data_IF_513195847537
#
_entry.id   IF_513195847537
#
_cell.length_a   1.000
_cell.length_b   1.000
_cell.length_c   1.000
_cell.angle_alpha   90.00
_cell.angle_beta   90.00
_cell.angle_gamma   90.00
#
_symmetry.space_group_name_H-M   'P 1'
#
loop_
_entity.id
_entity.type
_entity.pdbx_description
1 polymer ?
#
# COMPACT_ATOMS: atom_id res chain seq x y z
N UNK A 1 42.73 -0.33 9.63
CA UNK A 1 41.78 -1.59 9.29
C UNK A 1 39.70 -0.70 9.59
N UNK A 2 39.73 0.31 10.08
CA UNK A 2 38.73 0.76 10.63
C UNK A 2 38.47 2.09 9.53
N UNK A 3 39.14 2.67 8.95
CA UNK A 3 38.55 3.55 7.96
C UNK A 3 38.18 3.13 6.68
N UNK A 4 38.83 1.54 6.25
CA UNK A 4 37.85 0.46 5.04
C UNK A 4 36.47 0.80 5.57
N UNK A 5 36.23 0.29 7.31
CA UNK A 5 34.82 -0.13 7.17
C UNK A 5 34.19 1.12 7.28
N UNK A 6 34.97 2.54 7.14
CA UNK A 6 34.07 3.71 7.75
C UNK A 6 33.49 4.47 5.90
N UNK A 7 34.84 4.26 4.98
CA UNK A 7 34.68 4.30 4.02
C UNK A 7 33.43 3.15 3.02
N UNK A 8 33.59 1.74 3.73
CA UNK A 8 32.39 0.99 3.09
C UNK A 8 31.42 1.30 3.53
N UNK A 9 31.09 1.70 5.05
CA UNK A 9 29.45 2.86 5.64
C UNK A 9 29.03 3.75 4.87
N UNK A 10 30.00 5.17 4.06
CA UNK A 10 29.65 6.25 3.84
C UNK A 10 29.77 5.65 1.95
N UNK A 11 30.09 4.55 1.69
CA UNK A 11 29.37 4.10 -0.10
C UNK A 11 28.30 3.36 0.28
N UNK A 12 27.96 3.21 1.31
CA UNK A 12 26.15 3.14 1.43
C UNK A 12 25.65 4.32 1.05
N UNK A 13 25.36 4.70 -0.25
CA UNK A 13 24.48 5.71 -0.45
C UNK A 13 23.86 6.41 0.94
N UNK A 14 23.76 7.87 1.34
CA UNK A 14 22.81 7.84 2.95
C UNK A 14 21.45 7.30 2.45
N UNK A 15 20.68 6.77 3.51
CA UNK A 15 19.70 5.35 2.49
C UNK A 15 18.57 7.01 2.18
N UNK A 16 18.28 7.17 1.03
CA UNK A 16 17.53 7.82 0.39
C UNK A 16 15.90 7.71 0.63
N UNK A 17 15.55 6.90 1.54
CA UNK A 17 14.56 6.14 2.65
C UNK A 17 13.40 7.51 2.54
N UNK A 18 13.53 8.75 2.24
CA UNK A 18 12.24 9.93 2.54
C UNK A 18 12.46 10.74 1.39
N UNK A 19 12.56 10.27 0.01
CA UNK A 19 11.73 10.76 -0.98
C UNK A 19 10.50 10.69 -0.75
N UNK A 20 9.53 10.18 -0.25
CA UNK A 20 8.11 10.41 -0.02
C UNK A 20 7.79 10.86 1.56
N UNK A 21 8.80 11.06 2.72
CA UNK A 21 7.95 11.41 3.62
C UNK A 21 7.99 12.76 4.20
N UNK A 22 8.60 13.22 3.37
CA UNK A 22 8.45 15.08 3.74
C UNK A 22 8.17 15.75 2.48
N UNK A 23 8.10 15.40 0.97
CA UNK A 23 7.64 16.27 -0.20
C UNK A 23 6.39 15.83 -1.16
N UNK A 24 6.18 14.46 -1.14
CA UNK A 24 4.89 14.24 -1.71
C UNK A 24 3.64 14.20 -0.77
N UNK A 25 2.53 14.97 -1.69
CA UNK A 25 1.58 15.13 -1.42
C UNK A 25 -0.01 13.73 -1.32
N UNK A 26 0.49 13.36 -1.81
CA UNK A 26 -0.71 11.98 -2.55
C UNK A 26 0.29 10.65 -2.87
N UNK A 27 -0.20 9.86 -1.56
CA UNK A 27 0.43 8.27 -2.05
C UNK A 27 -0.45 7.13 -1.96
N UNK A 28 -0.26 6.17 -2.42
CA UNK A 28 -0.81 5.00 -2.84
C UNK A 28 -0.19 3.76 -2.13
N UNK A 29 -0.85 3.29 -1.01
CA UNK A 29 0.01 2.44 -0.02
C UNK A 29 -1.49 1.38 0.66
N UNK A 30 -0.42 -0.18 0.80
CA UNK A 30 -1.46 -1.17 1.42
C UNK A 30 -1.06 -0.82 2.99
N UNK A 31 -1.98 -1.63 3.27
CA UNK A 31 -2.33 -1.27 4.79
C UNK A 31 -1.69 -2.61 5.50
N UNK A 32 -0.73 -2.37 6.49
CA UNK A 32 -0.04 -3.66 6.89
C UNK A 32 -1.36 -4.22 8.11
N UNK A 33 -0.69 -5.38 8.96
CA UNK A 33 -1.71 -5.41 10.16
C UNK A 33 -1.58 -4.90 11.24
N UNK A 34 -0.02 -4.48 11.13
CA UNK A 34 0.13 -3.24 12.70
C UNK A 34 -0.58 -2.16 12.63
N UNK A 35 -1.23 -2.04 13.32
CA UNK A 35 -2.21 -0.86 14.12
C UNK A 35 -1.85 -0.73 15.59
N UNK A 36 -1.83 0.81 16.15
CA UNK A 36 -2.09 1.45 17.19
C UNK A 36 -2.55 2.39 16.93
N UNK A 37 -3.52 2.20 18.29
CA UNK A 37 -5.05 3.61 18.36
C UNK A 37 -5.81 3.73 16.65
N UNK A 38 -5.04 4.97 16.94
CA UNK A 38 -6.06 5.57 15.07
C UNK A 38 -4.66 5.67 14.36
N UNK A 39 -3.53 5.27 14.19
CA UNK A 39 -2.09 5.04 13.32
C UNK A 39 -2.34 3.66 13.18
N UNK A 40 -2.43 4.03 11.37
CA UNK A 40 -1.61 2.41 10.60
C UNK A 40 -0.34 2.27 9.74
N UNK A 41 0.02 1.45 10.26
CA UNK A 41 1.31 1.03 9.10
C UNK A 41 0.61 1.02 7.82
N UNK A 42 1.64 1.67 6.93
CA UNK A 42 1.13 1.42 5.46
C UNK A 42 2.16 1.01 4.63
N UNK A 43 2.80 0.35 3.86
CA UNK A 43 3.59 -0.25 2.89
C UNK A 43 3.44 0.15 1.64
N UNK A 44 4.40 1.23 1.22
CA UNK A 44 4.38 2.33 -0.30
C UNK A 44 5.50 1.16 -0.71
N UNK A 45 4.74 0.56 -1.99
CA UNK A 45 5.49 -0.21 -2.76
C UNK A 45 6.46 0.95 -3.93
N UNK A 46 7.51 1.03 -4.12
CA UNK A 46 8.49 1.73 -5.19
C UNK A 46 9.37 0.97 -5.48
N UNK A 47 9.47 1.12 -7.12
CA UNK A 47 10.59 0.60 -8.04
C UNK A 47 11.85 1.41 -7.72
N UNK A 48 12.82 1.04 -7.23
CA UNK A 48 14.48 1.68 -7.42
C UNK A 48 14.85 0.83 -8.49
N UNK A 49 15.95 2.00 -8.76
CA UNK A 49 16.62 1.18 -10.56
C UNK A 49 17.46 0.44 -9.54
N UNK A 50 18.15 -0.60 -9.84
CA UNK A 50 19.14 -0.97 -9.42
C UNK A 50 20.49 -0.67 -10.69
N UNK A 51 21.24 0.21 -11.01
CA UNK A 51 22.30 0.80 -11.45
C UNK A 51 23.52 -0.60 -11.98
N UNK A 52 23.28 -1.70 -11.08
CA UNK A 52 24.44 -2.87 -11.55
C UNK A 52 23.19 -3.94 -13.11
N UNK A 53 22.64 -3.89 -12.59
CA UNK A 53 21.52 -4.76 -13.73
C UNK A 53 20.78 -4.04 -14.52
N UNK A 54 20.52 -2.55 -14.32
CA UNK A 54 19.28 -1.34 -14.99
C UNK A 54 18.41 -2.22 -15.20
N UNK A 55 17.78 -2.42 -14.04
CA UNK A 55 16.51 -3.25 -13.93
C UNK A 55 16.05 -2.14 -12.33
N UNK A 56 14.93 -2.11 -12.82
CA UNK A 56 13.38 -1.84 -11.77
C UNK A 56 13.42 -2.87 -10.35
N UNK A 57 14.25 -2.90 -9.45
CA UNK A 57 13.17 -3.91 -8.36
C UNK A 57 12.42 -3.03 -7.28
N UNK A 58 11.34 -3.98 -6.84
CA UNK A 58 10.52 -3.45 -5.67
C UNK A 58 10.90 -3.51 -4.68
N UNK A 59 11.01 -2.40 -4.45
CA UNK A 59 10.99 -2.25 -2.26
C UNK A 59 10.04 -1.36 -2.16
N UNK A 60 9.85 -2.22 -0.64
CA UNK A 60 8.66 -1.10 0.08
C UNK A 60 9.05 0.09 1.54
N UNK A 61 8.40 1.08 1.41
CA UNK A 61 8.49 1.74 2.46
C UNK A 61 7.52 1.76 3.60
N UNK A 62 7.84 1.80 4.49
CA UNK A 62 6.90 1.81 6.14
C UNK A 62 6.82 2.93 5.95
N UNK A 63 5.84 3.57 5.91
CA UNK A 63 5.36 5.05 6.98
C UNK A 63 3.96 5.12 7.91
N UNK A 64 3.76 5.69 8.51
CA UNK A 64 2.64 5.88 9.75
C UNK A 64 1.61 6.98 9.00
N UNK A 65 0.27 6.36 8.59
CA UNK A 65 -0.71 7.00 8.54
C UNK A 65 -1.53 7.51 9.60
N UNK A 66 -2.11 8.76 9.99
CA UNK A 66 -3.31 8.56 10.69
C UNK A 66 -4.92 8.34 9.98
N UNK A 67 -5.58 7.64 10.76
CA UNK A 67 -6.99 6.86 10.29
C UNK A 67 -7.97 7.51 11.41
N UNK A 68 -8.51 8.86 11.34
CA UNK A 68 -9.36 9.38 12.07
C UNK A 68 -10.81 8.33 12.69
N UNK A 69 -11.18 7.90 11.66
CA UNK A 69 -12.88 7.03 11.51
C UNK A 69 -12.13 5.61 11.88
N UNK A 70 -11.48 5.10 12.05
CA UNK A 70 -10.82 3.68 11.64
C UNK A 70 -11.40 2.87 10.89
N UNK A 71 -11.66 3.52 9.57
CA UNK A 71 -11.96 2.64 8.16
C UNK A 71 -11.49 2.03 7.71
N UNK A 72 -9.59 1.63 7.64
CA UNK A 72 -9.12 0.91 7.18
C UNK A 72 -8.99 -0.40 7.79
N UNK A 73 -8.66 -1.67 6.71
CA UNK A 73 -8.76 -2.97 7.42
C UNK A 73 -7.24 -3.16 6.63
N UNK A 74 -7.01 -4.57 7.60
CA UNK A 74 -5.16 -4.71 7.27
C UNK A 74 -5.93 -5.74 5.83
N UNK A 75 -4.81 -4.99 4.72
CA UNK A 75 -4.84 -5.83 3.05
C UNK A 75 -5.17 -4.86 2.53
N UNK A 76 -6.52 -3.69 2.85
CA UNK A 76 -6.73 -2.37 2.40
C UNK A 76 -5.45 -1.77 1.07
N UNK A 77 -6.28 -1.28 0.47
CA UNK A 77 -5.26 -0.16 -0.73
C UNK A 77 -6.12 0.97 -0.44
N UNK A 78 -5.07 2.55 0.13
CA UNK A 78 -5.40 3.64 0.51
C UNK A 78 -4.88 4.68 -0.25
N UNK A 79 -5.32 5.44 -0.36
CA UNK A 79 -4.53 6.95 -0.74
C UNK A 79 -4.43 7.85 0.96
N UNK A 80 -3.05 8.12 1.08
CA UNK A 80 -2.36 8.88 1.75
C UNK A 80 -2.00 10.63 1.66
N UNK A 81 -2.67 11.24 2.54
CA UNK A 81 -2.03 12.66 2.03
C UNK A 81 -1.41 13.20 3.05
N UNK A 82 -0.18 14.10 2.51
CA UNK A 82 0.56 14.55 3.64
C UNK A 82 -0.16 15.21 4.46
N UNK A 83 -0.22 15.11 5.77
CA UNK A 83 -1.03 15.63 7.40
C UNK A 83 0.22 17.09 7.61
N UNK A 84 -0.43 18.56 7.47
CA UNK A 84 0.82 19.74 7.51
C UNK A 84 0.63 19.65 9.03
N UNK A 85 -0.77 19.38 9.95
CA UNK A 85 -0.67 19.77 10.96
C UNK A 85 -0.63 18.98 12.00
N UNK A 86 0.42 17.83 11.43
CA UNK A 86 0.72 16.69 12.26
C UNK A 86 1.39 17.10 13.57
N UNK A 87 1.14 16.82 14.86
CA UNK A 87 2.06 17.24 16.00
C UNK A 87 2.84 15.74 16.30
N UNK A 88 3.17 14.84 15.71
CA UNK A 88 3.78 14.02 15.93
C UNK A 88 4.81 13.44 14.66
N UNK A 89 6.05 13.74 14.83
CA UNK A 89 7.38 13.49 13.77
C UNK A 89 7.09 12.60 13.74
N UNK A 90 6.67 11.18 14.00
CA UNK A 90 6.58 9.74 13.16
C UNK A 90 5.37 9.97 12.30
N UNK A 91 4.17 10.48 12.58
CA UNK A 91 2.48 10.33 11.60
C UNK A 91 2.81 11.39 10.70
N UNK A 92 3.34 11.22 9.52
CA UNK A 92 3.32 12.24 8.66
C UNK A 92 2.29 12.68 7.74
N UNK A 93 1.14 11.21 8.03
CA UNK A 93 0.28 11.07 6.62
C UNK A 93 -0.69 11.23 7.30
N UNK A 94 -2.29 11.36 6.91
CA UNK A 94 -3.26 11.01 6.87
C UNK A 94 -4.38 9.65 6.06
N UNK A 95 -4.86 8.94 6.19
CA UNK A 95 -5.57 8.35 5.41
C UNK A 95 -6.52 9.26 4.62
N UNK A 96 -6.71 9.59 3.83
CA UNK A 96 -7.82 10.27 2.69
C UNK A 96 -8.89 9.12 2.28
N UNK A 97 -8.79 8.03 1.40
CA UNK A 97 -9.82 7.83 1.13
C UNK A 97 -9.24 5.66 1.06
N UNK A 98 -10.04 5.04 1.27
CA UNK A 98 -10.12 3.81 0.69
C UNK A 98 -10.43 3.07 -0.75
N UNK A 99 -9.00 2.98 -1.57
CA UNK A 99 -9.27 2.86 -2.79
C UNK A 99 -9.84 1.21 -2.82
N UNK A 100 -9.30 0.53 -2.51
CA UNK A 100 -9.76 -1.22 -2.64
C UNK A 100 -9.92 -1.49 -1.44
N UNK A 101 -11.45 -1.92 -0.84
CA UNK A 101 -11.18 -3.18 0.29
C UNK A 101 -10.84 -4.50 -0.14
N UNK A 102 -10.20 -5.04 1.09
CA UNK A 102 -9.88 -6.45 0.87
C UNK A 102 -10.99 -7.31 0.92
N UNK A 103 -11.22 -8.11 -0.20
CA UNK A 103 -12.24 -8.87 -0.37
C UNK A 103 -13.39 -8.74 -0.96
N UNK A 104 -13.50 -7.08 -0.81
CA UNK A 104 -14.95 -6.78 -1.55
C UNK A 104 -14.07 -5.83 -2.78
N UNK A 105 -13.63 -5.98 -3.31
CA UNK A 105 -13.00 -5.49 -4.91
C UNK A 105 -14.06 -4.76 -5.84
N UNK A 106 -14.36 -3.98 -5.80
CA UNK A 106 -15.39 -3.08 -6.67
C UNK A 106 -14.30 -2.57 -8.08
N UNK A 107 -14.76 -3.00 -9.36
CA UNK A 107 -14.18 -2.78 -10.45
C UNK A 107 -14.28 -1.40 -10.51
N UNK A 108 -13.32 -0.36 -11.10
CA UNK A 108 -13.87 0.97 -11.19
C UNK A 108 -14.01 1.31 -12.58
N UNK A 109 -14.25 0.61 -13.20
CA UNK A 109 -14.55 0.86 -14.67
C UNK A 109 -16.36 0.53 -14.84
N UNK A 110 -16.74 -0.99 -13.68
CA UNK A 110 -17.97 -1.30 -14.32
C UNK A 110 -18.54 -1.21 -12.67
N UNK A 111 -18.42 -0.80 -11.96
CA UNK A 111 -18.46 -0.75 -10.11
C UNK A 111 -19.62 -2.09 -10.01
N UNK A 112 -18.97 -3.31 -10.74
CA UNK A 112 -19.21 -4.65 -10.15
C UNK A 112 -18.23 -5.28 -9.47
N UNK A 113 -18.42 -5.55 -8.44
CA UNK A 113 -18.02 -6.63 -7.47
C UNK A 113 -17.37 -7.80 -8.18
N UNK A 114 -15.95 -7.75 -8.20
CA UNK A 114 -14.93 -8.80 -8.93
C UNK A 114 -14.24 -9.77 -8.01
N UNK A 115 -14.56 -11.11 -8.13
CA UNK A 115 -13.51 -11.91 -7.67
C UNK A 115 -12.43 -12.68 -8.65
N UNK A 116 -11.17 -11.93 -8.87
CA UNK A 116 -10.13 -12.39 -9.48
C UNK A 116 -10.46 -11.72 -10.68
N UNK A 117 -10.33 -12.56 -11.91
CA UNK A 117 -11.17 -12.38 -13.29
C UNK A 117 -12.94 -12.31 -13.38
N UNK A 118 -13.46 -13.17 -12.24
CA UNK A 118 -15.17 -13.32 -12.75
C UNK A 118 -15.53 -12.22 -11.61
N UNK A 119 -17.16 -11.62 -12.54
CA UNK A 119 -17.58 -10.93 -11.57
C UNK A 119 -18.47 -12.26 -10.88
N UNK A 120 -18.90 -11.36 -9.46
CA UNK A 120 -20.50 -12.25 -8.56
C UNK A 120 -21.37 -12.48 -9.00
N UNK A 121 -21.86 -11.34 -10.07
CA UNK A 121 -23.03 -11.73 -11.11
C UNK A 121 -22.93 -13.16 -11.68
N UNK A 122 -21.68 -13.61 -13.09
CA UNK A 122 -20.95 -14.63 -13.74
C UNK A 122 -21.01 -15.76 -12.51
N UNK A 123 -20.17 -15.44 -11.41
CA UNK A 123 -20.67 -16.38 -10.19
C UNK A 123 -21.53 -17.17 -10.40
N UNK A 124 -22.87 -16.42 -9.55
CA UNK A 124 -23.63 -17.29 -9.24
C UNK A 124 -24.81 -17.57 -10.97
N UNK A 125 -24.81 -16.91 -12.20
CA UNK A 125 -25.20 -18.01 -13.09
C UNK A 125 -24.46 -19.13 -13.30
N UNK A 126 -23.03 -18.85 -13.28
CA UNK A 126 -22.34 -20.44 -13.28
C UNK A 126 -22.62 -21.71 -12.35
N UNK A 127 -23.39 -21.12 -11.25
CA UNK A 127 -23.42 -21.90 -10.17
C UNK A 127 -24.94 -22.92 -10.69
N UNK A 128 -26.17 -22.01 -10.90
CA UNK A 128 -27.15 -22.14 -11.02
C UNK A 128 -27.38 -23.59 -12.21
N UNK A 129 -26.44 -22.96 -13.61
CA UNK A 129 -26.25 -23.91 -14.19
C UNK A 129 -25.79 -24.90 -13.82
N UNK A 130 -25.08 -25.67 -13.26
CA UNK A 130 -24.06 -26.34 -13.03
C UNK A 130 -25.35 -27.02 -12.41
N UNK A 131 -26.06 -26.91 -11.41
CA UNK A 131 -27.14 -27.45 -10.43
C UNK A 131 -28.42 -28.04 -11.41
N UNK A 132 -28.41 -27.11 -12.10
CA UNK A 132 -29.49 -27.80 -13.09
C UNK A 132 -29.43 -28.58 -13.94
N UNK A 133 -27.77 -28.80 -14.80
CA UNK A 133 -27.58 -30.06 -15.34
C UNK A 133 -26.85 -31.41 -14.56
N UNK A 134 -27.16 -30.93 -13.03
CA UNK A 134 -27.32 -32.35 -12.27
C UNK A 134 -28.88 -32.85 -11.74
N UNK A 135 -29.69 -32.28 -11.91
CA UNK A 135 -31.20 -33.03 -12.00
C UNK A 135 -31.56 -33.28 -13.14
#
# INVERSE_FOLDING_TARGET
MEEKLKAKKAAVRPPETALFTKESSLIMGKVSSERYQDVVKVGIPKHRLNDAFLLYVRENDNIQAYDENNITKPGDWILVRRWPESTDEKVTHKVEKVVHEYGNYIDPLTNRRAFGLFYDDELEYLEKTKMDAKN
#
